data_IF_459306557820
#
_entry.id   IF_459306557820
#
_cell.length_a   1.000
_cell.length_b   1.000
_cell.length_c   1.000
_cell.angle_alpha   90.00
_cell.angle_beta   90.00
_cell.angle_gamma   90.00
#
_symmetry.space_group_name_H-M   'P 1'
#
loop_
_entity.id
_entity.type
_entity.pdbx_description
1 polymer ?
#
# COMPACT_ATOMS: atom_id res chain seq x y z
N UNK A 1 -13.53 -14.21 -29.90
CA UNK A 1 -12.23 -14.06 -29.86
C UNK A 1 -11.34 -14.63 -30.56
N UNK A 2 -10.74 -13.86 -31.72
CA UNK A 2 -10.44 -14.34 -32.92
C UNK A 2 -8.88 -15.67 -32.16
N UNK A 3 -8.42 -15.51 -30.93
CA UNK A 3 -7.36 -15.77 -30.37
C UNK A 3 -7.53 -16.03 -28.95
N UNK A 4 -6.94 -16.95 -27.73
CA UNK A 4 -7.03 -17.27 -26.78
C UNK A 4 -5.55 -17.70 -26.39
N UNK A 5 -5.41 -16.96 -24.72
CA UNK A 5 -3.89 -17.32 -24.29
C UNK A 5 -4.18 -18.26 -23.03
N UNK A 6 -3.92 -18.90 -22.48
CA UNK A 6 -3.74 -19.97 -21.38
C UNK A 6 -2.81 -19.15 -20.32
N UNK A 7 -3.43 -18.71 -19.16
CA UNK A 7 -2.61 -18.21 -18.29
C UNK A 7 -3.13 -19.26 -16.72
N UNK A 8 -1.76 -19.55 -15.77
CA UNK A 8 -2.50 -19.91 -14.49
C UNK A 8 -2.93 -19.42 -13.69
N UNK A 9 -3.98 -19.85 -13.10
CA UNK A 9 -4.70 -18.70 -11.93
C UNK A 9 -4.56 -19.16 -11.12
N UNK A 10 -3.59 -19.61 -10.44
CA UNK A 10 -2.93 -19.67 -8.67
C UNK A 10 -1.88 -18.58 -8.44
N UNK A 11 -1.48 -17.66 -10.04
CA UNK A 11 -0.50 -16.74 -9.92
C UNK A 11 -0.99 -15.38 -9.17
N UNK A 12 -0.36 -14.61 -8.81
CA UNK A 12 -0.73 -13.29 -8.43
C UNK A 12 -0.84 -12.57 -9.74
N UNK A 13 -2.17 -11.41 -9.23
CA UNK A 13 -2.73 -10.75 -10.86
C UNK A 13 -1.18 -9.86 -11.13
N UNK A 14 -0.66 -9.36 -10.89
CA UNK A 14 0.25 -8.76 -11.68
C UNK A 14 0.99 -9.98 -12.24
N UNK A 15 1.54 -10.95 -12.14
CA UNK A 15 2.44 -11.94 -12.86
C UNK A 15 1.83 -12.26 -13.94
N UNK A 16 0.30 -12.74 -13.61
CA UNK A 16 -1.06 -12.91 -14.62
C UNK A 16 -0.89 -11.81 -16.06
N UNK A 17 -1.28 -11.27 -15.58
CA UNK A 17 -1.06 -9.99 -16.54
C UNK A 17 0.43 -10.04 -17.06
N UNK A 18 1.53 -9.47 -16.92
CA UNK A 18 2.88 -9.93 -17.33
C UNK A 18 2.81 -10.99 -17.99
N UNK A 19 2.23 -12.37 -17.73
CA UNK A 19 2.61 -13.53 -18.63
C UNK A 19 1.33 -13.33 -19.44
N UNK A 20 0.22 -12.85 -19.49
CA UNK A 20 -0.63 -12.54 -20.78
C UNK A 20 -0.06 -11.83 -21.99
N UNK A 21 0.33 -10.46 -21.58
CA UNK A 21 1.32 -9.74 -23.06
C UNK A 21 2.73 -10.33 -23.21
N UNK A 22 3.36 -10.86 -22.34
CA UNK A 22 4.70 -11.96 -22.93
C UNK A 22 3.91 -12.83 -24.05
N UNK A 23 2.88 -13.15 -23.66
CA UNK A 23 1.88 -14.64 -24.70
C UNK A 23 1.57 -13.70 -26.29
N UNK A 24 0.99 -12.62 -25.76
CA UNK A 24 0.02 -11.77 -26.75
C UNK A 24 1.83 -11.32 -27.86
N UNK A 25 2.16 -10.87 -27.08
CA UNK A 25 3.15 -10.03 -28.09
C UNK A 25 4.84 -10.77 -28.43
N UNK A 26 5.06 -12.17 -27.73
CA UNK A 26 5.75 -12.99 -28.34
C UNK A 26 7.17 -12.48 -27.74
N UNK A 27 7.31 -12.17 -26.82
CA UNK A 27 8.73 -12.00 -26.27
C UNK A 27 8.49 -12.95 -24.62
N UNK A 28 9.48 -12.93 -23.96
CA UNK A 28 10.42 -13.81 -23.12
C UNK A 28 9.81 -12.70 -21.85
N UNK A 29 8.88 -13.00 -20.38
CA UNK A 29 8.44 -12.11 -19.63
C UNK A 29 9.76 -11.93 -18.49
N UNK A 30 10.44 -10.49 -18.48
CA UNK A 30 11.48 -10.56 -17.29
C UNK A 30 11.13 -11.45 -16.13
N UNK A 31 12.75 -12.02 -15.64
CA UNK A 31 12.42 -12.53 -14.01
C UNK A 31 12.93 -11.47 -13.05
N UNK A 32 13.39 -9.92 -13.63
CA UNK A 32 12.93 -8.97 -12.74
C UNK A 32 11.89 -8.02 -13.03
N UNK A 33 11.59 -7.39 -12.19
CA UNK A 33 10.26 -6.39 -12.11
C UNK A 33 10.43 -5.29 -11.95
N UNK A 34 10.16 -4.63 -12.65
CA UNK A 34 10.93 -2.93 -13.07
C UNK A 34 9.63 -2.39 -13.45
N UNK A 35 8.49 -1.63 -12.44
CA UNK A 35 7.30 -0.82 -12.75
C UNK A 35 7.67 0.35 -13.76
N UNK A 36 8.32 1.27 -13.69
CA UNK A 36 9.42 2.52 -14.00
C UNK A 36 8.37 3.44 -14.02
N UNK A 37 7.64 3.74 -12.75
CA UNK A 37 6.20 4.38 -12.99
C UNK A 37 7.32 6.10 -11.92
N UNK A 38 6.84 7.15 -12.67
CA UNK A 38 7.00 8.04 -12.41
C UNK A 38 6.18 9.52 -11.66
N UNK A 39 6.53 10.08 -10.90
CA UNK A 39 4.98 10.92 -10.27
C UNK A 39 5.63 12.39 -11.09
N UNK A 40 4.48 13.23 -11.49
CA UNK A 40 4.69 14.42 -12.46
C UNK A 40 4.71 15.55 -11.04
N UNK A 41 5.54 16.44 -11.14
CA UNK A 41 5.52 17.81 -10.28
C UNK A 41 4.04 18.26 -10.34
N UNK A 42 3.12 18.14 -11.22
CA UNK A 42 1.68 18.49 -11.04
C UNK A 42 0.41 17.91 -10.09
N UNK A 43 1.12 16.53 -9.39
CA UNK A 43 0.64 16.01 -8.48
C UNK A 43 1.05 16.91 -6.79
N UNK A 44 2.50 17.46 -6.75
CA UNK A 44 2.45 18.24 -5.65
C UNK A 44 1.85 18.88 -5.16
N UNK A 45 1.48 17.67 -3.54
CA UNK A 45 1.02 18.97 -2.95
C UNK A 45 2.22 19.63 -1.05
N UNK A 46 0.92 20.47 -0.93
CA UNK A 46 1.75 21.65 -0.34
C UNK A 46 1.53 21.33 1.43
N UNK A 47 2.18 21.53 1.85
CA UNK A 47 2.44 21.26 3.46
C UNK A 47 2.43 19.94 3.97
N UNK A 48 3.49 19.19 3.05
CA UNK A 48 3.48 17.68 3.69
C UNK A 48 4.97 17.82 4.88
N UNK A 49 4.35 17.54 5.98
CA UNK A 49 5.74 17.37 7.49
C UNK A 49 6.12 15.90 6.70
N UNK A 50 7.49 16.23 6.56
CA UNK A 50 8.29 15.10 6.39
C UNK A 50 9.22 14.85 7.77
N UNK A 51 9.64 13.86 8.32
CA UNK A 51 9.20 12.44 7.76
C UNK A 51 7.72 12.08 7.51
N UNK A 52 7.05 11.29 7.44
CA UNK A 52 5.90 10.60 7.58
C UNK A 52 5.28 9.52 7.14
N UNK A 53 4.37 8.25 7.18
CA UNK A 53 3.75 7.59 6.52
C UNK A 53 2.67 7.82 6.29
N UNK A 54 1.86 6.99 5.25
CA UNK A 54 0.28 6.92 5.23
C UNK A 54 -0.18 5.56 5.21
N UNK A 55 -1.62 5.89 5.88
CA UNK A 55 -2.21 4.53 5.96
C UNK A 55 -3.49 4.72 5.19
N UNK A 56 -3.95 3.13 4.19
CA UNK A 56 -4.53 3.38 3.56
C UNK A 56 -5.18 2.24 3.73
N UNK A 57 -6.61 3.05 4.70
CA UNK A 57 -7.74 2.40 5.78
C UNK A 57 -8.39 1.77 4.97
N UNK A 58 -9.04 2.38 3.78
CA UNK A 58 -10.12 2.11 3.27
C UNK A 58 -9.78 1.50 1.95
N UNK A 59 -11.49 0.48 1.88
CA UNK A 59 -11.47 -0.33 0.38
C UNK A 59 -12.74 -1.19 0.02
N UNK A 60 -12.94 -1.05 -0.95
CA UNK A 60 -14.49 -1.54 -1.42
C UNK A 60 -15.50 -2.17 -1.09
N UNK A 61 -14.81 -3.01 -0.06
CA UNK A 61 -15.70 -3.98 0.81
C UNK A 61 -15.43 -4.24 2.40
N UNK A 62 -16.50 -3.75 3.11
CA UNK A 62 -16.04 -4.09 4.63
C UNK A 62 -16.01 -4.92 5.38
N UNK A 63 -15.77 -6.47 4.35
CA UNK A 63 -14.88 -7.55 4.94
C UNK A 63 -13.56 -7.34 4.75
N UNK A 64 -13.20 -7.01 3.83
CA UNK A 64 -11.52 -6.42 4.03
C UNK A 64 -10.95 -5.21 4.99
N UNK A 65 -11.85 -4.59 5.80
CA UNK A 65 -11.45 -3.41 6.57
C UNK A 65 -10.89 -4.42 7.52
N UNK A 66 -9.54 -3.74 8.09
CA UNK A 66 -8.63 -4.14 9.36
C UNK A 66 -9.44 -3.41 10.43
N UNK A 67 -9.46 -3.54 11.46
CA UNK A 67 -10.51 -2.79 12.81
C UNK A 67 -9.98 -1.74 13.13
N UNK A 68 -10.47 -0.40 13.40
CA UNK A 68 -9.99 0.89 13.81
C UNK A 68 -9.45 0.58 14.88
N UNK A 69 -9.44 -0.19 15.48
CA UNK A 69 -8.88 0.02 17.46
C UNK A 69 -7.72 -0.89 16.49
N UNK A 70 -6.92 -1.47 15.58
CA UNK A 70 -6.04 -1.93 15.40
C UNK A 70 -4.97 -0.69 14.48
N UNK A 71 -6.21 0.10 13.61
CA UNK A 71 -5.35 0.99 13.34
C UNK A 71 -4.44 2.28 14.12
N UNK A 72 -5.51 2.66 15.02
CA UNK A 72 -5.41 3.08 16.18
C UNK A 72 -4.02 2.61 16.67
N UNK A 73 -3.99 1.76 17.50
CA UNK A 73 -2.80 1.04 17.66
C UNK A 73 -1.56 0.92 17.10
N UNK A 74 -1.45 0.98 15.96
CA UNK A 74 -0.58 1.15 14.90
C UNK A 74 -0.20 2.48 14.94
N UNK A 75 -0.82 3.46 14.40
CA UNK A 75 -0.53 4.67 14.47
C UNK A 75 0.05 5.55 15.79
N UNK A 76 -0.55 5.07 16.81
CA UNK A 76 0.30 5.75 18.42
C UNK A 76 1.60 5.05 18.56
N UNK A 77 1.40 3.68 18.00
CA UNK A 77 3.31 3.00 17.93
C UNK A 77 4.19 3.58 17.04
N UNK A 78 3.90 4.24 16.24
CA UNK A 78 4.18 4.59 14.63
C UNK A 78 4.65 5.78 15.22
N UNK A 79 3.82 6.98 15.98
CA UNK A 79 4.40 8.27 16.60
C UNK A 79 4.93 7.77 17.55
N UNK A 80 5.43 7.26 18.69
CA UNK A 80 5.48 6.77 20.08
C UNK A 80 7.81 6.64 19.37
N UNK A 81 6.88 5.93 18.47
CA UNK A 81 8.93 5.61 18.40
C UNK A 81 9.45 6.08 17.10
N UNK A 82 8.44 6.99 15.81
CA UNK A 82 9.12 7.15 14.78
C UNK A 82 9.22 8.56 14.20
N UNK A 83 8.27 9.29 15.99
CA UNK A 83 8.19 10.94 16.02
C UNK A 83 7.33 11.54 14.71
N UNK A 84 6.77 11.23 14.41
CA UNK A 84 5.79 11.15 12.97
C UNK A 84 4.58 11.55 12.20
N UNK A 85 4.16 12.22 11.46
CA UNK A 85 2.69 12.25 11.02
C UNK A 85 2.33 11.22 10.03
N UNK A 86 1.03 10.46 10.65
CA UNK A 86 0.73 9.50 9.55
C UNK A 86 -0.66 10.16 8.65
N UNK A 87 -0.78 10.48 7.36
CA UNK A 87 -1.56 10.80 6.60
C UNK A 87 -3.02 9.89 6.57
N UNK A 88 -3.80 10.15 6.31
CA UNK A 88 -4.87 9.33 5.86
C UNK A 88 -6.18 9.52 4.77
N UNK A 89 -5.17 9.02 3.94
CA UNK A 89 -6.51 9.48 2.38
C UNK A 89 -7.72 8.53 1.97
N UNK A 90 -8.39 9.25 1.73
CA UNK A 90 -10.02 9.09 1.01
C UNK A 90 -10.09 9.60 -0.07
N UNK A 91 -11.54 8.70 -0.45
CA UNK A 91 -12.23 8.82 -2.09
C UNK A 91 -13.52 9.63 -1.91
N UNK A 92 -14.00 8.92 -0.71
CA UNK A 92 -15.33 9.28 -0.17
C UNK A 92 -15.65 9.55 0.82
N UNK A 93 -17.05 10.38 1.24
CA UNK A 93 -17.51 10.50 2.49
C UNK A 93 -17.43 9.72 3.43
N UNK A 94 -17.79 7.78 3.14
CA UNK A 94 -17.66 7.30 4.22
C UNK A 94 -16.49 6.76 4.67
N UNK A 95 -15.62 7.01 3.64
CA UNK A 95 -14.01 6.77 4.02
C UNK A 95 -13.58 7.62 4.70
N UNK A 96 -13.90 8.90 4.44
CA UNK A 96 -13.42 10.51 5.51
C UNK A 96 -13.79 10.14 6.63
N UNK A 97 -15.32 9.65 6.88
CA UNK A 97 -15.58 9.27 8.51
C UNK A 97 -15.14 8.78 9.04
N UNK A 98 -14.74 7.55 7.98
CA UNK A 98 -13.62 6.48 9.28
C UNK A 98 -11.94 6.66 9.18
N UNK A 99 -11.63 7.35 8.43
CA UNK A 99 -10.42 8.50 8.86
C UNK A 99 -10.25 9.07 9.73
N UNK A 100 -11.59 9.96 10.12
CA UNK A 100 -11.50 10.68 11.16
C UNK A 100 -12.02 9.85 12.39
N UNK A 101 -12.78 8.55 12.51
CA UNK A 101 -12.88 7.89 13.37
C UNK A 101 -11.38 7.33 14.05
N UNK A 102 -10.51 6.50 12.82
CA UNK A 102 -9.33 6.20 13.10
C UNK A 102 -8.48 7.50 14.01
N UNK A 103 -8.96 8.62 13.66
CA UNK A 103 -7.40 10.22 14.03
C UNK A 103 -8.20 10.29 14.82
N UNK A 104 -9.04 10.11 15.90
CA UNK A 104 -10.06 11.01 17.02
C UNK A 104 -9.20 10.80 17.79
N UNK A 105 -8.55 11.79 18.40
CA UNK A 105 -8.01 11.97 19.50
C UNK A 105 -6.28 12.08 19.51
N UNK A 106 -5.71 11.46 18.09
CA UNK A 106 -4.73 11.49 17.92
C UNK A 106 -3.92 12.36 16.68
N UNK A 107 -2.97 13.55 17.90
CA UNK A 107 -2.99 15.08 16.96
C UNK A 107 -2.10 14.51 15.58
N UNK A 108 -1.28 13.83 15.80
CA UNK A 108 -0.40 12.69 14.23
C UNK A 108 -0.90 12.46 13.55
N UNK A 109 -2.36 11.74 13.85
CA UNK A 109 -2.99 11.23 12.63
C UNK A 109 -4.00 12.14 11.26
N UNK A 110 -3.32 12.54 10.58
CA UNK A 110 -3.81 13.53 9.56
C UNK A 110 -4.49 13.39 8.58
N UNK A 111 -5.73 13.58 8.54
CA UNK A 111 -7.12 13.30 7.60
C UNK A 111 -6.62 14.16 6.60
N UNK A 112 -6.86 13.73 5.32
CA UNK A 112 -6.29 14.36 3.79
C UNK A 112 -7.31 15.30 3.65
N UNK A 113 -6.94 16.71 2.76
CA UNK A 113 -8.25 16.90 2.08
C UNK A 113 -8.28 15.86 0.41
N UNK A 114 -9.19 16.18 0.00
CA UNK A 114 -10.23 15.22 -0.82
C UNK A 114 -8.66 15.77 -1.81
N UNK A 115 -8.40 14.81 -2.65
CA UNK A 115 -7.31 13.94 -3.62
C UNK A 115 -7.15 13.60 -4.77
N UNK A 116 -6.95 13.91 -5.79
CA UNK A 116 -7.17 13.35 -7.22
C UNK A 116 -5.87 12.47 -7.19
N UNK A 117 -5.89 11.34 -8.08
CA UNK A 117 -4.96 10.48 -8.67
C UNK A 117 -3.21 10.64 -8.65
N UNK A 118 -2.83 12.12 -9.30
CA UNK A 118 -1.76 12.13 -9.05
C UNK A 118 -1.87 12.72 -7.91
N UNK A 119 -2.25 13.32 -7.18
CA UNK A 119 -1.76 13.90 -5.82
C UNK A 119 -1.72 12.72 -4.46
N UNK A 120 -2.36 11.95 -5.05
CA UNK A 120 -2.26 10.41 -4.24
C UNK A 120 -1.22 10.08 -4.15
N UNK A 121 -0.69 9.53 -5.78
CA UNK A 121 0.45 9.32 -6.15
C UNK A 121 1.88 9.86 -5.67
N UNK A 122 1.75 11.12 -5.31
CA UNK A 122 2.67 11.91 -4.74
C UNK A 122 3.15 11.89 -3.28
N UNK A 123 1.79 11.88 -2.69
CA UNK A 123 1.54 11.37 -1.09
C UNK A 123 2.63 10.11 -0.94
N UNK A 124 1.93 9.03 -1.79
CA UNK A 124 2.72 7.59 -1.50
C UNK A 124 4.13 7.85 -1.98
N UNK A 125 4.74 8.82 -2.89
CA UNK A 125 5.94 8.61 -3.31
C UNK A 125 6.83 9.28 -2.73
N UNK A 126 6.45 9.70 -1.99
CA UNK A 126 7.31 10.89 -0.12
C UNK A 126 7.21 10.39 0.72
N UNK A 127 6.72 9.31 0.93
CA UNK A 127 5.95 8.54 2.59
C UNK A 127 7.82 7.88 2.79
N UNK A 128 8.02 7.67 3.74
CA UNK A 128 8.81 6.71 4.51
C UNK A 128 8.06 5.25 4.45
N UNK A 129 6.88 4.93 5.04
CA UNK A 129 6.29 3.94 4.56
C UNK A 129 5.07 3.46 4.24
N UNK A 130 4.29 2.62 3.70
CA UNK A 130 2.85 2.60 3.49
C UNK A 130 2.31 1.25 3.99
N UNK A 131 1.16 1.46 4.34
CA UNK A 131 0.51 0.20 5.64
C UNK A 131 -1.12 0.49 4.64
N UNK A 132 -1.65 -0.24 4.14
CA UNK A 132 -2.71 -0.26 3.84
C UNK A 132 -3.67 -1.98 3.32
N UNK A 133 -4.74 -1.96 3.59
CA UNK A 133 -5.58 -2.67 3.05
C UNK A 133 -5.68 -3.09 1.71
N UNK A 134 -6.41 -4.23 1.58
CA UNK A 134 -6.21 -4.39 0.12
C UNK A 134 -6.82 -3.53 -1.11
N UNK A 135 -6.37 -2.37 -1.56
CA UNK A 135 -6.96 -1.51 -2.24
C UNK A 135 -5.93 -1.03 -3.72
N UNK A 136 -6.76 -0.24 -4.57
CA UNK A 136 -5.83 0.16 -5.82
C UNK A 136 -4.65 1.02 -4.93
N UNK A 137 -4.45 2.01 -4.58
CA UNK A 137 -3.82 2.69 -3.67
C UNK A 137 -2.58 1.93 -3.32
N UNK A 138 -2.87 0.80 -2.56
CA UNK A 138 -1.85 -0.26 -2.02
C UNK A 138 -0.95 -0.51 -2.98
N UNK A 139 -1.25 -1.12 -4.35
CA UNK A 139 -0.43 -1.21 -5.86
C UNK A 139 0.23 -0.36 -6.24
N UNK A 140 -0.46 0.53 -6.33
CA UNK A 140 0.48 2.22 -6.76
C UNK A 140 1.79 2.79 -5.41
N UNK A 141 1.44 1.97 -4.20
CA UNK A 141 2.33 2.26 -3.22
C UNK A 141 3.67 1.58 -3.94
N UNK A 142 3.41 -0.06 -4.09
CA UNK A 142 4.15 -1.19 -4.19
C UNK A 142 4.75 -0.51 -5.82
N UNK A 143 4.05 -0.37 -6.70
CA UNK A 143 4.63 0.18 -8.10
C UNK A 143 5.04 1.46 -8.28
N UNK A 144 5.19 2.26 -7.25
CA UNK A 144 6.01 3.13 -6.82
C UNK A 144 7.08 2.73 -6.08
N UNK A 145 7.31 1.76 -5.59
CA UNK A 145 8.70 0.97 -4.84
C UNK A 145 8.75 1.34 -3.66
N UNK A 146 7.90 1.56 -3.08
CA UNK A 146 7.96 2.15 -1.62
C UNK A 146 8.14 0.97 -0.32
N UNK A 147 8.39 1.57 0.72
CA UNK A 147 8.24 0.31 1.89
C UNK A 147 6.99 0.16 1.83
N UNK A 148 6.53 -0.78 1.66
CA UNK A 148 4.51 -1.31 1.53
C UNK A 148 4.55 -2.65 2.41
N UNK A 149 3.31 -2.51 3.71
CA UNK A 149 2.68 -3.70 4.22
C UNK A 149 1.03 -3.65 3.59
N UNK A 150 1.31 -4.94 3.05
CA UNK A 150 -0.25 -5.26 2.69
C UNK A 150 -1.31 -5.96 4.00
N UNK A 151 -2.02 -5.45 4.24
CA UNK A 151 -3.00 -6.03 4.94
C UNK A 151 -4.20 -6.62 4.56
N UNK A 152 -4.40 -8.47 4.43
CA UNK A 152 -5.73 -8.78 3.67
C UNK A 152 -6.45 -9.36 5.17
N UNK A 153 -7.50 -9.50 5.32
CA UNK A 153 -8.54 -9.74 5.98
C UNK A 153 -9.66 -10.84 5.53
N UNK A 154 -9.61 -10.78 4.41
CA UNK A 154 -11.03 -11.38 3.36
C UNK A 154 -10.42 -12.18 2.14
N UNK A 155 -9.50 -11.79 1.47
CA UNK A 155 -8.22 -12.01 0.31
C UNK A 155 -7.50 -12.76 0.14
N UNK A 156 -7.32 -13.22 -0.08
CA UNK A 156 -6.15 -14.75 -0.81
C UNK A 156 -4.81 -14.08 -0.76
N UNK A 157 -3.87 -13.51 -0.22
CA UNK A 157 -2.36 -12.13 -0.66
C UNK A 157 -1.84 -12.98 -1.63
N UNK A 158 -1.56 -14.37 -1.94
CA UNK A 158 -1.22 -15.06 -3.01
C UNK A 158 -1.69 -14.60 -4.73
N UNK A 159 -3.07 -14.17 -4.56
CA UNK A 159 -3.81 -13.80 -5.70
C UNK A 159 -3.52 -12.69 -5.85
N UNK A 160 -3.91 -11.91 -5.31
CA UNK A 160 -4.13 -10.25 -5.02
C UNK A 160 -3.48 -9.38 -4.34
N UNK A 161 -2.28 -10.01 -3.90
CA UNK A 161 -1.81 -9.50 -2.90
C UNK A 161 -0.69 -8.21 -3.60
N UNK A 162 -0.06 -7.39 -2.89
CA UNK A 162 1.14 -6.56 -3.55
C UNK A 162 2.14 -7.70 -3.98
N UNK A 163 3.09 -6.99 -5.06
CA UNK A 163 3.84 -8.07 -5.59
C UNK A 163 4.85 -8.50 -4.41
N UNK A 164 5.55 -9.07 -3.59
CA UNK A 164 6.62 -9.21 -2.64
C UNK A 164 7.86 -8.95 -2.78
N UNK A 165 8.99 -8.02 -2.47
CA UNK A 165 10.13 -7.85 -2.76
C UNK A 165 10.77 -7.60 -1.16
N UNK A 166 11.98 -7.51 -1.03
CA UNK A 166 12.43 -6.55 0.17
C UNK A 166 12.04 -5.79 0.59
N UNK A 167 11.02 -4.86 0.02
CA UNK A 167 10.71 -3.25 0.86
C UNK A 167 8.67 -3.66 0.46
N UNK A 168 8.44 -4.45 0.05
CA UNK A 168 6.85 -5.13 -0.22
C UNK A 168 6.64 -6.40 0.64
N UNK A 169 5.69 -6.41 1.68
CA UNK A 169 4.97 -7.56 1.85
C UNK A 169 3.48 -6.98 2.48
N UNK A 170 3.23 -8.88 2.51
CA UNK A 170 1.15 -9.12 2.57
C UNK A 170 1.56 -9.97 3.95
N UNK A 171 0.62 -9.56 4.65
CA UNK A 171 0.04 -9.91 6.21
C UNK A 171 -0.97 -9.95 5.88
N UNK A 172 -1.70 -11.47 6.99
CA UNK A 172 -2.73 -11.55 7.12
C UNK A 172 -3.42 -13.04 5.77
N UNK A 173 -4.38 -13.24 6.28
CA UNK A 173 -5.43 -14.45 4.86
C UNK A 173 -6.48 -13.81 5.43
N UNK A 174 -7.62 -14.72 4.53
CA UNK A 174 -9.05 -15.05 4.88
C UNK A 174 -9.50 -15.71 6.38
N UNK A 175 -9.78 -14.85 7.08
CA UNK A 175 -10.31 -14.94 8.48
C UNK A 175 -9.21 -15.05 9.38
N UNK A 176 -7.88 -14.24 9.20
CA UNK A 176 -6.93 -13.95 9.79
C UNK A 176 -6.46 -12.95 9.57
N UNK A 177 -6.64 -12.42 11.03
CA UNK A 177 -6.53 -10.59 10.78
C UNK A 177 -4.90 -10.25 11.51
N UNK A 178 -3.84 -9.76 10.86
CA UNK A 178 -2.64 -9.35 11.46
C UNK A 178 -3.13 -8.44 12.65
N UNK A 179 -1.79 -8.44 13.39
CA UNK A 179 -2.05 -7.67 15.13
C UNK A 179 -1.15 -6.57 14.22
N UNK A 180 -1.38 -5.43 15.53
CA UNK A 180 -0.63 -4.40 15.35
C UNK A 180 0.50 -4.36 15.36
N UNK A 181 1.14 -4.97 15.92
CA UNK A 181 2.74 -5.08 16.24
C UNK A 181 3.50 -5.86 15.19
N UNK A 182 2.76 -7.04 14.47
CA UNK A 182 3.06 -7.62 13.55
C UNK A 182 2.92 -6.70 12.14
N UNK A 183 2.38 -6.27 11.92
CA UNK A 183 2.46 -4.96 11.07
C UNK A 183 3.27 -3.44 11.19
N UNK A 184 3.92 -3.62 12.13
CA UNK A 184 4.74 -2.46 12.63
C UNK A 184 5.84 -3.09 12.47
N UNK A 185 6.48 -3.94 13.22
CA UNK A 185 7.46 -4.75 12.84
C UNK A 185 8.32 -5.47 11.53
N UNK A 186 7.28 -5.56 10.51
CA UNK A 186 7.29 -5.50 9.24
C UNK A 186 7.59 -4.50 8.37
N UNK A 187 6.80 -3.56 8.83
CA UNK A 187 6.79 -2.35 7.90
C UNK A 187 8.25 -1.42 8.52
N UNK A 188 8.75 -1.96 9.87
CA UNK A 188 9.94 -1.39 9.81
C UNK A 188 11.30 -2.04 9.48
N UNK A 189 10.79 -3.47 8.99
CA UNK A 189 11.85 -4.57 8.46
C UNK A 189 11.57 -3.87 6.51
N UNK A 190 10.55 -3.30 5.86
CA UNK A 190 10.75 -3.30 4.58
C UNK A 190 11.25 -1.90 4.83
N UNK A 191 11.52 -0.78 6.01
CA UNK A 191 11.99 0.31 6.01
C UNK A 191 13.32 0.30 5.90
N UNK A 192 14.10 -0.69 6.67
CA UNK A 192 15.35 -0.68 6.82
C UNK A 192 15.83 -1.44 5.49
N UNK A 193 15.19 -2.03 4.69
CA UNK A 193 15.68 -2.79 3.74
C UNK A 193 15.99 -1.61 2.57
N UNK A 194 14.82 -0.26 2.41
CA UNK A 194 14.90 0.43 1.17
C UNK A 194 16.01 1.46 1.33
N UNK A 195 16.47 1.71 2.54
CA UNK A 195 17.87 2.80 3.11
C UNK A 195 18.79 1.92 2.63
N UNK A 196 19.18 0.34 2.95
CA UNK A 196 20.31 -0.06 2.40
C UNK A 196 20.04 -0.09 1.27
N UNK A 197 19.28 -0.51 0.46
CA UNK A 197 19.55 -0.27 -0.88
C UNK A 197 20.07 1.23 -1.50
N UNK A 198 19.93 2.10 -0.73
CA UNK A 198 20.40 3.39 -1.34
C UNK A 198 21.93 3.96 -1.08
N UNK A 199 22.49 3.34 -0.20
CA UNK A 199 24.08 3.34 0.20
C UNK A 199 25.32 2.26 -0.31
N UNK A 200 24.56 1.73 -1.65
CA UNK A 200 25.11 1.08 -2.28
C UNK A 200 25.20 1.52 -3.64
#
# INVERSE_FOLDING_TARGET
YAKTYAVPKGKNAVWRNRELFAQVFGYAMPETQVFGLTVPEAGRLKNLEQPYYVALHATSRDSKLWPVENWRALLQKLNEEQQCNVYLPWGNEAEKARAEQIADGLPFAIVCDKMNLLQAAYLLKHAVGIIGVDTGLLHLANALEKPVVGIYTDTDPIKTGVQVSAVAKNLGNIGQIPTADLVYQTLMDCVAADEGSKVV
#
